data_IF_103259179963
#
_entry.id   IF_103259179963
#
_cell.length_a   1.000
_cell.length_b   1.000
_cell.length_c   1.000
_cell.angle_alpha   90.00
_cell.angle_beta   90.00
_cell.angle_gamma   90.00
#
_symmetry.space_group_name_H-M   'P 1'
#
loop_
_entity.id
_entity.type
_entity.pdbx_description
1 polymer ?
#
# COMPACT_ATOMS: atom_id res chain seq x y z
N UNK A 1 -1.11 -2.05 17.89
CA UNK A 1 -2.23 -1.88 17.70
C UNK A 1 -3.25 -1.90 16.28
N UNK A 2 -2.82 -0.51 15.28
CA UNK A 2 -3.67 -0.72 14.37
C UNK A 2 -3.68 -1.83 13.00
N UNK A 3 -2.16 -2.77 13.44
CA UNK A 3 -2.10 -4.27 12.65
C UNK A 3 -3.21 -5.22 13.17
N UNK A 4 -3.45 -5.47 14.80
CA UNK A 4 -4.63 -6.16 15.58
C UNK A 4 -5.77 -5.65 15.20
N UNK A 5 -5.97 -5.13 14.83
CA UNK A 5 -7.72 -4.25 14.69
C UNK A 5 -7.45 -4.71 13.24
N UNK A 6 -6.63 -4.64 12.38
CA UNK A 6 -6.73 -4.62 10.92
C UNK A 6 -7.06 -6.42 10.45
N UNK A 7 -6.25 -7.40 11.37
CA UNK A 7 -6.52 -8.71 11.72
C UNK A 7 -7.73 -8.95 12.12
N UNK A 8 -8.46 -8.47 12.87
CA UNK A 8 -10.05 -8.83 13.51
C UNK A 8 -11.10 -8.45 12.48
N UNK A 9 -11.12 -7.00 11.82
CA UNK A 9 -11.55 -6.57 10.89
C UNK A 9 -11.89 -7.77 9.33
N UNK A 10 -10.70 -8.16 8.93
CA UNK A 10 -10.22 -8.53 8.16
C UNK A 10 -11.48 -9.38 7.57
N UNK A 11 -12.18 -9.70 6.23
CA UNK A 11 -13.23 -10.81 5.93
C UNK A 11 -14.54 -9.99 6.51
N UNK A 12 -14.71 -9.43 7.84
CA UNK A 12 -15.75 -8.38 8.32
C UNK A 12 -16.81 -7.86 7.09
N UNK A 13 -15.27 -6.65 6.74
CA UNK A 13 -16.28 -5.48 5.95
C UNK A 13 -15.04 -5.42 4.88
N UNK A 14 -15.28 -4.71 3.42
CA UNK A 14 -14.55 -4.22 2.56
C UNK A 14 -13.93 -3.12 3.79
N UNK A 15 -11.89 -3.58 2.82
CA UNK A 15 -10.86 -2.79 3.21
C UNK A 15 -9.91 -1.91 2.41
N UNK A 16 -10.02 -0.94 1.92
CA UNK A 16 -8.83 -0.64 1.31
C UNK A 16 -7.86 0.54 1.72
N UNK A 17 -6.93 0.22 1.49
CA UNK A 17 -5.24 0.62 2.36
C UNK A 17 -4.69 1.78 1.19
N UNK A 18 -4.42 3.04 1.77
CA UNK A 18 -3.82 3.77 0.95
C UNK A 18 -2.37 4.37 1.36
N UNK A 19 -0.97 4.57 0.93
CA UNK A 19 -0.05 4.73 1.35
C UNK A 19 0.49 4.12 2.85
N UNK A 20 0.10 4.60 3.88
CA UNK A 20 0.56 3.74 5.01
C UNK A 20 -0.45 2.83 5.21
N UNK A 21 -1.77 2.98 4.57
CA UNK A 21 -2.68 2.03 5.04
C UNK A 21 -2.17 0.87 4.09
N UNK A 22 -1.95 0.79 3.00
CA UNK A 22 -1.34 -0.44 2.36
C UNK A 22 -0.38 -1.09 2.93
N UNK A 23 0.55 -0.52 3.79
CA UNK A 23 1.52 -0.94 4.26
C UNK A 23 1.07 -1.99 5.78
N UNK A 24 0.07 -1.56 6.17
CA UNK A 24 -0.46 -1.78 7.19
C UNK A 24 -0.99 -2.95 7.00
N UNK A 25 -1.84 -2.93 6.12
CA UNK A 25 -2.68 -4.06 5.45
C UNK A 25 -1.57 -5.17 5.12
N UNK A 26 -0.75 -5.09 3.97
CA UNK A 26 0.39 -5.81 3.70
C UNK A 26 0.94 -6.79 5.30
N UNK A 27 1.26 -5.92 6.01
CA UNK A 27 1.75 -6.28 7.39
C UNK A 27 0.76 -7.27 8.27
N UNK A 28 -0.26 -6.70 8.19
CA UNK A 28 -1.66 -7.43 9.07
C UNK A 28 -2.28 -9.10 8.47
N UNK A 29 -1.82 -8.87 7.05
CA UNK A 29 -1.62 -10.22 6.24
C UNK A 29 -0.25 -11.11 6.43
N UNK A 30 0.40 -10.91 6.78
CA UNK A 30 1.64 -11.72 7.39
C UNK A 30 2.93 -10.87 6.05
N UNK A 31 2.96 -10.17 5.79
CA UNK A 31 3.76 -9.49 4.87
C UNK A 31 4.79 -8.52 4.98
N UNK A 32 6.15 -8.06 4.82
CA UNK A 32 7.64 -7.81 5.40
C UNK A 32 7.57 -6.06 4.79
N UNK A 33 7.63 -5.19 5.68
CA UNK A 33 8.13 -3.66 5.11
C UNK A 33 9.82 -3.73 4.99
N UNK A 34 10.19 -2.51 4.54
CA UNK A 34 11.55 -2.33 4.67
C UNK A 34 11.60 -0.85 4.60
N UNK A 35 12.56 -0.05 4.60
CA UNK A 35 12.76 1.44 4.64
C UNK A 35 13.54 1.38 2.81
N UNK A 36 13.17 2.10 2.48
CA UNK A 36 13.77 2.76 0.97
C UNK A 36 15.19 3.11 0.91
N UNK A 37 16.13 3.37 0.13
CA UNK A 37 16.91 4.48 0.50
C UNK A 37 16.90 5.73 0.37
N UNK A 38 15.93 5.96 -0.73
CA UNK A 38 15.36 7.49 -0.98
C UNK A 38 13.75 7.80 -1.16
N UNK A 39 13.07 6.66 -1.09
CA UNK A 39 11.67 6.91 -1.61
C UNK A 39 11.50 7.13 -2.46
N UNK A 40 9.86 7.04 -2.82
CA UNK A 40 9.12 7.80 -3.87
C UNK A 40 8.05 9.15 -3.38
N UNK A 41 8.52 10.60 -3.87
CA UNK A 41 7.81 11.39 -3.57
C UNK A 41 7.91 12.04 -5.04
N UNK A 42 7.01 12.38 -5.60
CA UNK A 42 6.10 13.72 -6.75
C UNK A 42 5.30 13.21 -6.99
N UNK A 43 4.96 14.23 -8.20
CA UNK A 43 3.66 14.05 -8.94
C UNK A 43 3.65 13.06 -10.02
N UNK A 44 4.65 12.21 -10.68
CA UNK A 44 4.97 11.99 -12.17
C UNK A 44 5.47 10.41 -11.76
N UNK A 45 4.98 9.53 -10.85
CA UNK A 45 5.43 8.20 -10.75
C UNK A 45 4.65 7.38 -11.49
N UNK A 46 4.91 6.91 -12.43
CA UNK A 46 4.12 5.77 -13.39
C UNK A 46 3.77 4.55 -12.69
N UNK A 47 2.36 4.36 -12.97
CA UNK A 47 2.42 2.80 -11.86
C UNK A 47 1.67 1.91 -13.26
N UNK A 48 2.01 0.74 -13.41
CA UNK A 48 1.08 -0.21 -14.25
C UNK A 48 0.35 -1.41 -13.31
N UNK A 49 -0.97 -1.24 -13.66
CA UNK A 49 -2.38 -2.28 -13.50
C UNK A 49 -1.73 -3.50 -14.02
N UNK A 50 -0.99 -4.60 -13.57
CA UNK A 50 -0.15 -5.77 -14.08
C UNK A 50 -1.49 -6.62 -14.97
N UNK A 51 -2.94 -6.31 -14.38
CA UNK A 51 -4.21 -7.13 -14.94
C UNK A 51 -4.35 -6.48 -15.95
N UNK A 52 -4.14 -5.50 -16.44
CA UNK A 52 -4.74 -4.55 -17.58
C UNK A 52 -3.98 -4.08 -18.58
N UNK A 53 -2.95 -3.92 -18.16
CA UNK A 53 -1.67 -3.46 -18.59
C UNK A 53 -1.45 -1.99 -19.24
N UNK A 54 -2.30 -0.99 -18.50
CA UNK A 54 -2.92 0.58 -18.50
C UNK A 54 -1.38 0.72 -17.52
N UNK A 55 -1.16 1.72 -17.77
CA UNK A 55 -0.07 3.05 -16.99
C UNK A 55 -1.08 4.03 -16.61
N UNK A 56 -1.31 4.69 -15.10
CA UNK A 56 -1.31 5.78 -14.84
C UNK A 56 0.09 6.43 -14.24
N UNK A 57 0.00 7.83 -14.19
CA UNK A 57 0.80 8.95 -13.17
C UNK A 57 0.04 9.24 -11.86
N UNK A 58 1.33 8.75 -10.88
CA UNK A 58 0.64 8.78 -9.82
C UNK A 58 0.90 9.96 -8.63
N UNK A 59 0.89 9.97 -7.93
CA UNK A 59 1.51 10.88 -6.62
C UNK A 59 1.94 10.00 -5.16
N UNK A 60 2.91 9.87 -5.52
CA UNK A 60 3.83 9.29 -4.09
C UNK A 60 4.74 9.66 -3.36
N UNK A 61 4.29 9.54 -1.62
CA UNK A 61 5.30 10.01 -1.20
C UNK A 61 5.55 8.78 0.03
N UNK A 62 5.86 7.95 -0.02
CA UNK A 62 6.78 6.74 0.58
C UNK A 62 8.04 6.64 0.70
N UNK A 63 8.40 5.82 1.75
CA UNK A 63 9.76 6.00 1.91
C UNK A 63 10.83 5.05 3.15
#
# INVERSE_FOLDING_TARGET
>A
QSIATLQELLGQLPIFGICLGHQLLSLAMGAKTFKLKFGHRGGNQPVQNLATRKVEITSQNHG
#
